data_IF_515125244983
#
_entry.id   IF_515125244983
#
_cell.length_a   1.000
_cell.length_b   1.000
_cell.length_c   1.000
_cell.angle_alpha   90.00
_cell.angle_beta   90.00
_cell.angle_gamma   90.00
#
_symmetry.space_group_name_H-M   'P 1'
#
loop_
_entity.id
_entity.type
_entity.pdbx_description
1 polymer ?
#
# COMPACT_ATOMS: atom_id res chain seq x y z
N UNK A 1 3.98 -9.68 11.20
CA UNK A 1 2.36 -10.30 11.07
C UNK A 1 1.82 -10.45 9.44
N UNK A 2 1.45 -11.24 9.06
CA UNK A 2 1.46 -11.68 7.88
C UNK A 2 0.49 -10.68 6.88
N UNK A 3 -0.39 -10.00 7.75
CA UNK A 3 -2.02 -9.28 6.73
C UNK A 3 -2.09 -8.32 7.68
N UNK A 4 -2.09 -6.85 6.63
CA UNK A 4 -2.45 -5.93 7.12
C UNK A 4 -4.44 -5.62 6.93
N UNK A 5 -5.06 -5.76 7.99
CA UNK A 5 -6.18 -6.43 7.95
C UNK A 5 -7.53 -5.28 7.57
N UNK A 6 -8.73 -5.45 7.39
CA UNK A 6 -9.45 -4.82 6.88
C UNK A 6 -9.69 -3.84 7.77
N UNK A 7 -9.51 -2.26 6.98
CA UNK A 7 -9.99 -0.72 7.71
C UNK A 7 -8.78 -0.64 8.48
N UNK A 8 -7.71 -1.34 8.50
CA UNK A 8 -6.79 -1.22 9.53
C UNK A 8 -6.05 0.43 9.78
N UNK A 9 -6.06 1.26 8.72
CA UNK A 9 -5.79 2.16 8.24
C UNK A 9 -6.56 3.03 7.70
N UNK A 10 -8.28 3.07 7.99
CA UNK A 10 -9.27 3.96 7.27
C UNK A 10 -9.29 5.58 7.56
N UNK A 11 -9.03 5.72 7.05
CA UNK A 11 -9.48 7.39 7.53
C UNK A 11 -8.11 8.49 8.45
N UNK A 12 -7.15 7.60 7.47
CA UNK A 12 -5.65 8.20 8.67
C UNK A 12 -5.45 9.12 7.99
N UNK A 13 -5.67 10.59 7.86
CA UNK A 13 -5.30 11.56 7.07
C UNK A 13 -4.18 11.95 7.74
N UNK A 14 -3.46 11.42 9.13
CA UNK A 14 -1.90 12.16 8.60
C UNK A 14 -0.94 11.14 8.58
N UNK A 15 -1.36 10.04 7.74
CA UNK A 15 -0.68 9.18 6.96
C UNK A 15 -0.01 9.57 5.99
N UNK A 16 1.50 10.17 5.44
CA UNK A 16 1.61 10.60 4.60
C UNK A 16 2.51 9.49 3.71
N UNK A 17 3.46 8.72 4.32
CA UNK A 17 3.99 7.44 4.15
C UNK A 17 3.80 6.21 4.94
N UNK A 18 3.84 5.10 4.33
CA UNK A 18 4.14 3.98 4.97
C UNK A 18 5.29 2.89 4.47
N UNK A 19 6.02 2.36 4.73
CA UNK A 19 7.00 1.24 4.58
C UNK A 19 5.88 -0.58 5.20
N UNK A 20 5.67 -1.40 4.32
CA UNK A 20 5.30 -2.47 4.25
C UNK A 20 6.21 -3.29 3.92
N UNK A 21 6.28 -3.75 5.01
CA UNK A 21 7.69 -5.02 4.93
C UNK A 21 7.19 -6.35 4.44
N UNK A 22 8.00 -6.82 3.89
CA UNK A 22 8.45 -8.57 2.98
C UNK A 22 7.70 -9.66 3.64
N UNK A 23 7.20 -9.30 4.64
CA UNK A 23 6.45 -10.55 5.69
C UNK A 23 4.77 -10.52 5.62
N UNK A 24 4.16 -9.36 4.68
CA UNK A 24 3.08 -8.86 4.94
C UNK A 24 2.76 -9.46 3.41
N UNK A 25 1.81 -10.26 3.42
CA UNK A 25 1.52 -11.39 2.04
C UNK A 25 0.11 -10.87 1.71
N UNK A 26 -0.62 -10.02 2.49
CA UNK A 26 -2.39 -9.81 2.46
C UNK A 26 -2.24 -8.54 2.69
N UNK A 27 -3.16 -7.93 1.39
CA UNK A 27 -3.95 -6.28 2.31
C UNK A 27 -4.79 -6.37 1.99
N UNK A 28 -5.77 -6.38 3.48
CA UNK A 28 -7.35 -6.57 2.85
C UNK A 28 -8.36 -5.68 2.68
N UNK A 29 -9.40 -5.64 2.00
CA UNK A 29 -10.37 -4.75 1.74
C UNK A 29 -10.50 -2.99 2.86
N UNK A 30 -10.05 -1.71 1.93
CA UNK A 30 -10.48 -0.75 2.13
C UNK A 30 -9.24 -0.43 3.76
N UNK A 31 -8.21 -1.09 3.41
CA UNK A 31 -7.36 -1.21 4.45
C UNK A 31 -6.39 0.23 4.72
N UNK A 32 -6.62 0.92 3.69
CA UNK A 32 -5.85 2.36 3.71
C UNK A 32 -7.76 3.21 3.16
N UNK A 33 -8.38 3.17 2.89
CA UNK A 33 -9.57 4.08 2.29
C UNK A 33 -9.72 4.92 2.83
N UNK A 34 -9.57 6.28 2.37
CA UNK A 34 -9.75 7.46 2.73
C UNK A 34 -8.50 7.98 3.55
N UNK A 35 -7.21 7.47 3.70
CA UNK A 35 -6.08 8.11 3.47
C UNK A 35 -5.48 9.37 2.61
N UNK A 36 -6.39 10.43 3.07
CA UNK A 36 -6.14 11.36 1.94
C UNK A 36 -4.66 12.41 1.86
N UNK A 37 -4.10 11.67 2.62
CA UNK A 37 -2.47 12.65 2.76
C UNK A 37 -1.68 11.72 2.36
N UNK A 38 -1.89 9.97 2.10
CA UNK A 38 -1.13 9.05 1.87
C UNK A 38 -0.84 9.19 0.59
N UNK A 39 0.53 9.58 0.16
CA UNK A 39 1.23 9.57 -1.25
C UNK A 39 1.83 8.62 -1.61
N UNK A 40 3.05 8.67 -0.52
CA UNK A 40 3.98 7.39 -0.83
C UNK A 40 3.75 5.93 -0.23
N UNK A 41 3.77 5.27 -1.11
CA UNK A 41 3.97 3.57 -0.28
C UNK A 41 5.44 2.86 -0.95
N UNK A 42 6.07 2.31 0.28
CA UNK A 42 7.51 1.75 0.45
C UNK A 42 7.25 0.34 0.21
N UNK A 43 7.25 -0.89 -0.42
CA UNK A 43 7.47 -1.96 -0.17
C UNK A 43 8.75 -2.45 0.21
N UNK A 44 9.03 -3.16 1.25
CA UNK A 44 10.27 -3.85 1.28
C UNK A 44 10.60 -5.37 0.52
N UNK A 45 9.90 -5.52 -1.03
CA UNK A 45 10.51 -6.08 -1.55
C UNK A 45 10.17 -5.82 -3.10
N UNK A 46 10.83 -6.68 -4.01
CA UNK A 46 10.78 -6.29 -5.60
C UNK A 46 9.81 -5.79 -6.17
N UNK A 47 9.96 -5.53 -7.29
CA UNK A 47 8.43 -5.00 -8.25
C UNK A 47 7.52 -6.81 -8.54
N UNK A 48 8.69 -7.69 -9.12
CA UNK A 48 8.22 -8.87 -9.01
C UNK A 48 7.69 -9.59 -8.13
N UNK A 49 7.84 -9.66 -6.86
CA UNK A 49 7.43 -9.79 -5.57
C UNK A 49 6.05 -9.10 -5.85
N UNK A 50 5.84 -8.22 -5.76
CA UNK A 50 4.42 -7.21 -5.76
C UNK A 50 3.56 -7.42 -6.58
N UNK A 51 3.74 -8.30 -7.66
CA UNK A 51 2.56 -9.10 -8.32
C UNK A 51 2.16 -9.71 -7.68
N UNK A 52 3.25 -10.54 -6.77
CA UNK A 52 2.20 -11.95 -6.33
C UNK A 52 1.62 -11.86 -5.10
N UNK A 53 1.79 -10.23 -4.80
CA UNK A 53 0.82 -9.70 -3.45
C UNK A 53 -0.46 -9.85 -3.94
N UNK A 54 -1.14 -10.59 -2.93
CA UNK A 54 -2.39 -10.09 -2.48
C UNK A 54 -3.03 -8.41 -1.97
N UNK A 55 -4.13 -8.15 -3.07
CA UNK A 55 -4.44 -6.91 -2.52
C UNK A 55 -5.67 -6.76 -3.52
N UNK A 56 -6.35 -7.03 -2.19
CA UNK A 56 -7.96 -6.63 -2.38
C UNK A 56 -8.18 -5.29 -3.72
N UNK A 57 -10.06 -5.36 -3.65
CA UNK A 57 -10.19 -4.31 -4.54
C UNK A 57 -10.58 -3.14 -3.26
N UNK A 58 -10.11 -2.27 -3.86
CA UNK A 58 -10.20 -0.64 -2.68
C UNK A 58 -9.24 -0.70 -2.07
N UNK A 59 -8.08 -1.17 -1.37
CA UNK A 59 -7.05 -0.76 -0.62
C UNK A 59 -6.94 0.28 -0.64
N UNK A 60 -6.39 1.28 -1.49
CA UNK A 60 -6.57 2.66 -1.47
C UNK A 60 -7.81 3.87 -1.66
N UNK A 61 -8.56 3.02 -1.99
CA UNK A 61 -9.79 4.54 -2.58
C UNK A 61 -9.51 5.47 -1.57
N UNK A 62 -10.00 6.40 -2.53
CA UNK A 62 -10.00 7.80 -1.76
C UNK A 62 -8.67 8.05 -1.08
N UNK A 63 -7.78 7.55 -1.42
CA UNK A 63 -5.77 8.28 -0.93
C UNK A 63 -5.68 9.02 -2.32
N UNK A 64 -4.39 9.62 -1.96
CA UNK A 64 -3.63 10.24 -3.36
C UNK A 64 -2.80 9.58 -3.48
N UNK A 65 -2.52 8.26 -3.47
CA UNK A 65 -1.35 7.46 -3.58
C UNK A 65 -0.77 7.93 -5.22
N UNK A 66 0.91 8.44 -4.86
CA UNK A 66 0.95 8.75 -6.49
C UNK A 66 2.45 7.20 -6.64
N UNK A 67 3.02 7.47 -5.60
CA UNK A 67 4.10 6.61 -5.71
C UNK A 67 4.00 5.16 -4.95
N UNK A 68 4.45 4.17 -5.89
CA UNK A 68 4.82 3.11 -5.22
C UNK A 68 6.33 2.95 -5.06
N UNK A 69 6.94 2.49 -4.20
CA UNK A 69 8.51 2.44 -4.01
C UNK A 69 8.69 1.15 -3.72
N UNK A 70 9.60 0.47 -4.30
CA UNK A 70 10.12 -1.27 -4.60
C UNK A 70 11.52 -1.18 -3.86
N UNK A 71 12.25 -2.27 -3.15
CA UNK A 71 13.51 -2.36 -2.99
C UNK A 71 14.87 -2.65 -3.65
N UNK A 72 14.06 -2.85 -4.83
CA UNK A 72 15.17 -2.87 -6.33
C UNK A 72 15.21 -2.26 -6.63
N UNK A 73 14.86 -0.49 -6.17
CA UNK A 73 15.06 1.12 -6.99
C UNK A 73 13.79 1.18 -7.80
N UNK A 74 12.69 0.11 -8.47
CA UNK A 74 12.06 0.28 -9.09
C UNK A 74 10.80 1.68 -8.32
N UNK A 75 10.37 2.43 -9.12
CA UNK A 75 9.48 2.97 -8.58
C UNK A 75 8.07 2.71 -9.64
N UNK A 76 7.18 2.65 -9.38
CA UNK A 76 5.60 2.52 -10.00
C UNK A 76 4.84 4.03 -9.92
N UNK A 77 4.56 4.64 -10.40
CA UNK A 77 3.39 5.79 -10.71
C UNK A 77 2.45 4.92 -10.85
N UNK A 78 1.41 5.39 -9.65
CA UNK A 78 0.31 4.58 -9.55
C UNK A 78 -0.78 5.30 -10.08
N UNK A 79 -1.21 4.72 -11.28
CA UNK A 79 -2.91 4.94 -12.05
C UNK A 79 -3.95 4.18 -11.38
N UNK A 80 -3.59 3.37 -9.97
CA UNK A 80 -5.03 2.94 -9.38
C UNK A 80 -5.97 3.58 -8.72
#
# INVERSE_FOLDING_TARGET
>A
MKIIGSYAFYGCKGLTSITIPESVIYINYAAFQYCSDLSVIKFDITVVELKELSLSSAVFNYSKVTEIVCTDGNVLLSEL
#
